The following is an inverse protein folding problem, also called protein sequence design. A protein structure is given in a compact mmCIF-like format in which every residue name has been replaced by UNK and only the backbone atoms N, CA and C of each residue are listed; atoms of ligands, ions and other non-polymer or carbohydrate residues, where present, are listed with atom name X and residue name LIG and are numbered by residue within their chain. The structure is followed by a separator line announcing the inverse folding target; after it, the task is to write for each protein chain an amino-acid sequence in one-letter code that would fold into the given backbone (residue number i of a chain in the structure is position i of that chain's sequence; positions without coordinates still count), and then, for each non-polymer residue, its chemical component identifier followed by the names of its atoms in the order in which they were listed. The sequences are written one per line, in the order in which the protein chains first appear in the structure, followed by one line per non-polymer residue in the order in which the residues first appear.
data_IF_161798797656
#
_entry.id   IF_161798797656
#
_cell.length_a   1.000
_cell.length_b   1.000
_cell.length_c   1.000
_cell.angle_alpha   90.00
_cell.angle_beta   90.00
_cell.angle_gamma   90.00
#
_symmetry.space_group_name_H-M   'P 1'
#
loop_
_entity.id
_entity.type
_entity.pdbx_description
1 polymer ?
#
# COMPACT_ATOMS: atom_id res chain seq x y z
N UNK A 1 -20.01 -37.95 -37.26
CA UNK A 1 -19.05 -36.80 -36.88
C UNK A 1 -18.54 -36.87 -35.81
N UNK A 2 -19.02 -37.82 -34.82
CA UNK A 2 -18.07 -37.40 -33.08
C UNK A 2 -17.01 -37.85 -32.91
N UNK A 3 -16.77 -39.21 -33.73
CA UNK A 3 -15.36 -39.99 -33.73
C UNK A 3 -14.07 -39.24 -33.81
N UNK A 4 -13.92 -38.13 -34.94
CA UNK A 4 -13.02 -37.65 -35.90
C UNK A 4 -12.86 -36.09 -34.58
N UNK A 5 -13.61 -35.87 -33.87
CA UNK A 5 -13.60 -34.32 -33.05
C UNK A 5 -12.74 -35.27 -31.97
N UNK A 6 -12.88 -36.30 -31.48
CA UNK A 6 -11.93 -37.06 -30.29
C UNK A 6 -10.42 -36.84 -30.83
N UNK A 7 -10.76 -37.05 -31.77
CA UNK A 7 -9.39 -37.50 -32.55
C UNK A 7 -8.23 -36.48 -32.83
N UNK A 8 -9.07 -35.50 -33.31
CA UNK A 8 -8.10 -34.01 -33.34
C UNK A 8 -7.89 -33.60 -32.16
N UNK A 9 -8.70 -33.82 -30.81
CA UNK A 9 -8.39 -33.11 -29.57
C UNK A 9 -7.13 -33.81 -28.80
N UNK A 10 -7.03 -35.24 -29.16
CA UNK A 10 -6.43 -36.17 -28.65
C UNK A 10 -4.51 -36.01 -28.99
N UNK A 11 -4.79 -35.63 -30.53
CA UNK A 11 -3.63 -35.04 -31.07
C UNK A 11 -2.89 -33.60 -30.59
N UNK A 12 -4.09 -32.61 -30.48
CA UNK A 12 -3.12 -31.46 -30.56
C UNK A 12 -3.37 -31.33 -28.71
N UNK A 13 -3.51 -32.12 -27.99
CA UNK A 13 -3.05 -32.44 -26.43
C UNK A 13 -1.86 -32.83 -26.58
N UNK A 14 -1.25 -33.89 -27.37
CA UNK A 14 -0.29 -34.61 -27.46
C UNK A 14 1.30 -33.48 -28.34
N UNK A 15 0.38 -32.64 -29.00
CA UNK A 15 1.18 -31.60 -29.69
C UNK A 15 1.44 -30.44 -28.78
N UNK A 16 0.29 -30.31 -27.77
CA UNK A 16 1.29 -29.02 -26.88
C UNK A 16 2.10 -30.06 -25.56
N UNK A 17 1.63 -30.77 -25.11
CA UNK A 17 2.89 -31.75 -24.13
C UNK A 17 3.80 -31.66 -25.15
N UNK A 18 4.83 -31.71 -26.34
CA UNK A 18 5.70 -31.77 -27.24
C UNK A 18 6.20 -30.74 -27.17
N UNK A 19 5.61 -29.81 -27.34
CA UNK A 19 5.65 -28.39 -27.35
C UNK A 19 6.50 -28.11 -26.05
N UNK A 20 5.72 -28.06 -24.87
CA UNK A 20 6.26 -27.77 -23.68
C UNK A 20 7.53 -28.50 -22.99
N UNK A 21 8.11 -30.16 -23.81
CA UNK A 21 9.06 -30.63 -23.31
C UNK A 21 10.07 -30.20 -23.98
N UNK A 22 9.68 -29.48 -25.64
CA UNK A 22 11.09 -28.96 -25.71
C UNK A 22 11.19 -27.55 -25.34
N UNK A 23 10.70 -27.04 -24.66
CA UNK A 23 10.53 -25.83 -24.04
C UNK A 23 11.52 -26.06 -23.14
N UNK A 24 11.43 -26.77 -22.13
CA UNK A 24 11.69 -27.54 -21.20
C UNK A 24 13.62 -27.79 -21.61
N UNK A 25 13.71 -28.30 -22.46
CA UNK A 25 14.89 -29.35 -22.72
C UNK A 25 16.10 -27.67 -23.20
N UNK A 26 15.59 -26.62 -23.73
CA UNK A 26 15.93 -25.58 -24.10
C UNK A 26 16.16 -24.49 -23.07
N UNK A 27 15.84 -24.81 -22.16
CA UNK A 27 16.39 -24.44 -20.23
C UNK A 27 17.35 -24.05 -20.67
N UNK A 28 18.81 -23.62 -20.88
CA UNK A 28 20.05 -23.63 -20.46
C UNK A 28 19.93 -23.38 -19.30
N UNK A 29 20.86 -23.66 -18.22
CA UNK A 29 21.14 -23.06 -16.55
C UNK A 29 21.50 -21.95 -16.90
N UNK A 30 20.85 -20.99 -16.01
CA UNK A 30 21.17 -19.72 -15.50
C UNK A 30 22.28 -19.95 -14.53
N UNK A 31 23.73 -19.87 -14.83
CA UNK A 31 24.47 -19.92 -13.89
C UNK A 31 24.60 -18.38 -13.36
N UNK A 32 25.58 -18.27 -12.22
CA UNK A 32 25.20 -16.57 -11.53
C UNK A 32 26.14 -15.56 -12.18
N UNK A 33 25.97 -14.56 -12.64
CA UNK A 33 26.49 -13.58 -12.89
C UNK A 33 26.66 -12.56 -13.73
N UNK A 34 26.76 -11.40 -13.84
CA UNK A 34 27.00 -10.24 -14.54
C UNK A 34 26.44 -9.73 -15.81
N UNK A 35 26.18 -8.82 -15.85
CA UNK A 35 26.26 -7.59 -16.86
C UNK A 35 24.93 -7.39 -17.46
N UNK A 36 24.59 -6.13 -17.36
CA UNK A 36 23.85 -5.26 -18.17
C UNK A 36 23.35 -5.27 -19.45
N UNK A 37 22.01 -5.18 -19.82
CA UNK A 37 21.84 -5.00 -21.16
C UNK A 37 20.89 -3.28 -21.27
N UNK A 38 20.78 -2.75 -22.34
CA UNK A 38 21.42 -1.34 -22.92
C UNK A 38 20.45 -0.53 -22.86
N UNK A 39 21.24 0.90 -22.64
CA UNK A 39 20.47 1.87 -22.72
C UNK A 39 19.88 2.32 -24.19
N UNK A 40 19.02 3.16 -24.27
CA UNK A 40 18.14 3.68 -25.12
C UNK A 40 18.65 4.60 -25.64
N UNK A 41 19.45 5.04 -26.75
CA UNK A 41 19.97 5.84 -27.17
C UNK A 41 18.86 7.68 -27.12
N UNK A 42 18.96 8.74 -26.81
CA UNK A 42 18.65 9.85 -26.33
C UNK A 42 19.48 10.77 -27.36
N UNK A 43 19.09 11.45 -28.14
CA UNK A 43 19.53 12.20 -29.34
C UNK A 43 20.46 13.73 -28.67
N UNK A 44 21.82 13.44 -28.77
CA UNK A 44 22.92 14.54 -27.77
C UNK A 44 22.20 15.84 -28.07
N UNK A 45 21.40 16.56 -27.05
CA UNK A 45 21.41 17.72 -27.00
C UNK A 45 22.65 18.68 -26.75
N UNK A 46 22.46 19.79 -27.59
CA UNK A 46 23.82 20.82 -27.55
C UNK A 46 24.57 21.21 -25.76
N UNK A 47 25.55 21.51 -25.50
CA UNK A 47 25.94 22.08 -24.44
C UNK A 47 26.00 23.31 -24.71
N UNK A 48 24.61 24.23 -23.21
CA UNK A 48 24.98 25.31 -23.29
C UNK A 48 25.84 25.87 -22.50
N UNK A 49 26.25 27.13 -23.01
CA UNK A 49 27.08 28.18 -22.21
C UNK A 49 27.08 28.52 -20.93
N UNK A 50 28.14 28.49 -19.62
CA UNK A 50 28.47 28.55 -17.90
C UNK A 50 27.36 29.74 -17.45
N UNK A 51 27.08 30.32 -18.75
CA UNK A 51 26.17 31.60 -17.97
C UNK A 51 24.80 31.36 -17.99
N UNK A 52 23.70 30.42 -18.39
CA UNK A 52 22.71 30.08 -18.22
C UNK A 52 21.94 29.34 -17.18
N UNK A 53 23.39 28.80 -16.24
CA UNK A 53 22.93 28.33 -15.13
C UNK A 53 22.14 28.91 -13.60
N UNK A 54 21.68 30.22 -14.33
CA UNK A 54 21.12 31.05 -13.23
C UNK A 54 19.72 31.38 -13.37
N UNK A 55 18.95 30.98 -14.02
CA UNK A 55 17.55 30.90 -14.24
C UNK A 55 16.66 29.71 -14.80
N UNK A 56 16.91 28.38 -14.19
CA UNK A 56 16.41 27.50 -13.36
C UNK A 56 15.53 27.55 -12.22
N UNK A 57 15.20 28.95 -11.57
CA UNK A 57 13.95 28.92 -11.09
C UNK A 57 12.52 28.89 -11.88
N UNK A 58 12.31 27.80 -11.90
CA UNK A 58 10.80 27.44 -11.64
C UNK A 58 10.70 25.85 -12.24
N UNK A 59 10.81 25.41 -10.79
CA UNK A 59 9.42 24.32 -10.77
C UNK A 59 9.78 24.02 -9.09
N UNK A 60 9.24 24.81 -8.06
CA UNK A 60 8.81 24.53 -7.19
C UNK A 60 6.99 23.72 -6.67
N UNK A 61 7.54 22.56 -7.74
CA UNK A 61 6.45 21.67 -7.51
C UNK A 61 6.10 20.68 -6.19
N UNK A 62 4.57 20.60 -6.06
CA UNK A 62 4.51 20.50 -5.03
C UNK A 62 4.99 19.05 -4.45
N UNK A 63 5.98 19.15 -3.36
CA UNK A 63 6.46 17.68 -2.75
C UNK A 63 5.74 17.18 -1.83
N UNK A 64 4.56 16.79 -2.00
CA UNK A 64 4.17 15.60 -1.92
C UNK A 64 4.12 15.41 -3.85
N UNK A 65 4.96 14.45 -4.39
CA UNK A 65 5.25 14.14 -6.05
C UNK A 65 3.53 13.72 -6.39
N UNK A 66 3.03 14.50 -7.16
CA UNK A 66 1.93 14.63 -7.87
C UNK A 66 2.18 13.43 -8.77
N UNK A 67 3.57 13.25 -8.60
CA UNK A 67 3.63 11.46 -9.48
C UNK A 67 3.69 10.20 -8.25
N UNK A 68 2.48 9.22 -8.37
CA UNK A 68 2.43 8.27 -8.59
C UNK A 68 2.77 7.68 -7.03
N UNK A 69 1.81 7.72 -5.95
CA UNK A 69 1.59 6.92 -5.06
C UNK A 69 1.16 5.32 -6.06
N UNK A 70 0.96 4.40 -5.62
CA UNK A 70 0.40 3.03 -6.79
C UNK A 70 -1.18 3.35 -7.01
N UNK A 71 -1.29 3.24 -8.33
CA UNK A 71 -2.97 3.72 -8.88
C UNK A 71 -3.61 2.26 -8.20
N UNK A 72 -4.62 2.82 -7.40
CA UNK A 72 -5.70 1.83 -7.42
C UNK A 72 -5.96 0.67 -8.06
N UNK A 73 -5.98 -0.52 -7.26
CA UNK A 73 -5.81 -1.56 -7.91
C UNK A 73 -4.50 -2.82 -8.49
N UNK A 74 -3.30 -1.70 -8.19
CA UNK A 74 -2.07 -2.27 -8.47
C UNK A 74 -0.91 -1.84 -7.22
N UNK A 75 -2.23 -2.22 -5.93
CA UNK A 75 -1.00 -1.74 -4.42
C UNK A 75 0.32 -2.81 -4.21
N UNK A 76 1.28 -2.43 -4.74
CA UNK A 76 2.78 -3.61 -4.80
C UNK A 76 3.88 -2.97 -3.37
N UNK A 77 3.08 -3.70 -2.32
CA UNK A 77 3.80 -3.97 -1.26
C UNK A 77 5.17 -4.47 -0.96
N UNK A 78 5.93 -3.58 -0.70
CA UNK A 78 7.31 -4.63 0.00
C UNK A 78 7.06 -5.67 0.01
N UNK A 79 7.70 -6.53 0.20
CA UNK A 79 8.12 -8.44 0.41
C UNK A 79 7.90 -7.75 1.92
N UNK A 80 6.78 -8.31 2.20
CA UNK A 80 6.29 -8.96 3.77
C UNK A 80 6.67 -10.14 3.85
N UNK A 81 6.54 -10.39 5.47
CA UNK A 81 6.99 -11.73 6.01
C UNK A 81 6.28 -12.47 5.15
N UNK A 82 6.54 -13.27 4.51
CA UNK A 82 6.06 -14.56 4.11
C UNK A 82 4.73 -15.33 4.31
N UNK A 83 5.10 -15.73 5.42
CA UNK A 83 4.77 -16.56 6.82
C UNK A 83 3.43 -15.96 7.61
N UNK A 84 3.04 -14.91 7.46
CA UNK A 84 1.61 -13.94 8.14
C UNK A 84 0.36 -15.29 7.60
N UNK A 85 0.01 -15.73 8.12
CA UNK A 85 -1.48 -16.93 7.33
C UNK A 85 -2.88 -15.85 7.91
N UNK A 86 -2.96 -14.61 8.00
CA UNK A 86 -4.05 -13.84 8.46
C UNK A 86 -5.16 -14.76 9.71
N UNK A 87 -5.81 -13.75 10.17
CA UNK A 87 -6.86 -14.34 11.13
C UNK A 87 -7.74 -15.07 10.44
N UNK A 88 -8.27 -15.02 8.96
CA UNK A 88 -9.13 -16.21 8.77
C UNK A 88 -8.66 -16.31 7.21
N UNK A 89 -9.43 -17.50 6.83
CA UNK A 89 -9.20 -17.70 5.04
C UNK A 89 -8.90 -16.49 3.86
N UNK A 90 -7.73 -15.96 3.67
CA UNK A 90 -8.08 -14.67 3.19
C UNK A 90 -7.34 -13.84 3.54
N UNK A 91 -7.52 -13.65 5.18
CA UNK A 91 -7.10 -12.46 6.33
C UNK A 91 -5.69 -12.23 5.69
N UNK A 92 -5.02 -12.66 4.67
CA UNK A 92 -3.46 -12.15 4.87
C UNK A 92 -3.58 -10.94 4.03
N UNK A 93 -2.19 -10.16 3.77
CA UNK A 93 -2.17 -8.90 3.81
C UNK A 93 -2.08 -9.00 2.27
N UNK A 94 -1.60 -9.94 1.48
CA UNK A 94 -1.79 -10.36 -0.24
C UNK A 94 -3.19 -10.52 -0.35
N UNK A 95 -3.70 -11.30 0.24
CA UNK A 95 -4.69 -11.56 0.13
C UNK A 95 -6.25 -10.30 0.06
N UNK A 96 -5.57 -9.79 1.39
CA UNK A 96 -6.71 -8.36 1.35
C UNK A 96 -6.40 -7.31 0.28
N UNK A 97 -4.98 -7.12 -0.42
CA UNK A 97 -4.99 -6.56 -1.36
C UNK A 97 -5.24 -6.89 -2.25
N UNK A 98 -5.43 -8.28 -2.61
CA UNK A 98 -5.70 -8.91 -4.07
C UNK A 98 -7.47 -8.79 -4.04
N UNK A 99 -7.84 -8.41 -2.84
CA UNK A 99 -9.48 -8.02 -2.64
C UNK A 99 -9.84 -6.35 -2.74
N UNK A 100 -9.08 -5.72 -2.65
CA UNK A 100 -9.12 -3.90 -2.51
C UNK A 100 -10.22 -3.60 -3.21
N UNK A 101 -10.31 -3.67 -4.67
CA UNK A 101 -10.99 -3.17 -5.26
C UNK A 101 -12.55 -3.79 -5.70
N UNK A 102 -12.61 -4.89 -5.30
CA UNK A 102 -13.69 -5.86 -5.48
C UNK A 102 -14.63 -5.64 -3.94
N UNK A 103 -14.03 -5.97 -2.74
CA UNK A 103 -15.00 -6.14 -1.47
C UNK A 103 -15.01 -4.66 -0.80
N UNK A 104 -13.34 -4.01 -0.80
CA UNK A 104 -13.29 -2.57 -0.24
C UNK A 104 -12.76 -1.64 -1.06
N UNK A 105 -12.53 -0.24 -0.41
CA UNK A 105 -11.70 0.80 -1.37
C UNK A 105 -12.39 1.75 -1.38
N UNK A 106 -11.95 2.83 -1.94
CA UNK A 106 -13.18 4.03 -2.14
C UNK A 106 -13.66 3.73 -3.49
N UNK A 107 -13.38 2.52 -5.19
CA UNK A 107 -13.84 2.66 -5.92
C UNK A 107 -14.19 1.23 -6.10
N UNK A 108 -14.59 0.62 -5.05
CA UNK A 108 -15.20 -0.41 -5.55
C UNK A 108 -16.57 -0.60 -6.14
N UNK A 109 -16.73 -1.18 -7.27
CA UNK A 109 -18.27 -1.08 -7.23
C UNK A 109 -19.68 -1.24 -6.71
N UNK A 110 -19.38 -2.38 -5.55
CA UNK A 110 -20.33 -2.87 -4.73
C UNK A 110 -19.76 -3.04 -3.98
N UNK A 111 -19.00 -1.91 -2.81
CA UNK A 111 -18.34 -2.06 -1.49
C UNK A 111 -19.08 -2.99 -0.39
N UNK A 112 -18.31 -4.16 -0.49
CA UNK A 112 -18.67 -4.61 1.29
C UNK A 112 -18.68 -4.19 2.50
N UNK A 113 -17.60 -3.09 2.46
CA UNK A 113 -17.02 -2.15 3.57
C UNK A 113 -17.99 -0.93 3.03
N UNK A 114 -18.11 -0.47 4.50
CA UNK A 114 -18.48 1.11 4.47
C UNK A 114 -17.50 1.85 4.30
N UNK A 115 -17.78 3.40 4.18
CA UNK A 115 -17.02 4.30 3.87
C UNK A 115 -15.89 4.30 5.04
N UNK A 116 -16.82 4.36 6.39
CA UNK A 116 -15.49 4.07 7.86
C UNK A 116 -14.93 2.95 7.62
N UNK A 117 -15.06 2.23 7.46
CA UNK A 117 -14.74 0.30 7.50
C UNK A 117 -13.26 0.54 6.35
N UNK A 118 -13.74 0.88 4.93
CA UNK A 118 -13.02 1.26 4.08
C UNK A 118 -11.64 2.42 4.63
N UNK A 119 -11.98 3.28 5.22
CA UNK A 119 -11.35 4.68 5.66
C UNK A 119 -10.65 3.76 6.77
N UNK A 120 -10.98 2.77 7.75
CA UNK A 120 -9.98 2.04 8.86
C UNK A 120 -9.13 1.30 8.75
N UNK A 121 -9.66 0.41 7.50
CA UNK A 121 -8.50 -0.50 6.45
C UNK A 121 -7.39 0.43 5.72
N UNK A 122 -7.81 1.37 5.45
CA UNK A 122 -6.77 2.14 4.91
C UNK A 122 -5.78 2.95 5.81
N UNK A 123 -6.22 3.72 6.93
CA UNK A 123 -5.40 3.76 8.41
C UNK A 123 -4.76 2.88 8.53
N UNK A 124 -5.06 1.84 8.50
CA UNK A 124 -4.23 0.71 9.43
C UNK A 124 -2.98 -0.02 7.94
N UNK A 125 -3.68 0.36 7.10
CA UNK A 125 -2.34 -0.06 5.87
C UNK A 125 -1.58 0.93 5.53
N UNK A 126 -1.85 2.08 6.15
CA UNK A 126 -0.85 3.44 5.96
C UNK A 126 0.12 3.11 7.25
N UNK A 127 -0.69 2.78 8.28
CA UNK A 127 0.21 2.71 10.14
C UNK A 127 1.18 1.22 9.75
N UNK A 128 0.50 0.14 9.50
CA UNK A 128 1.91 -1.16 8.73
C UNK A 128 2.67 -0.38 7.86
N UNK A 129 2.57 0.06 7.08
CA UNK A 129 4.01 0.62 5.82
C UNK A 129 4.57 1.60 6.47
N UNK A 130 4.26 2.51 7.31
CA UNK A 130 4.78 4.05 8.15
C UNK A 130 5.56 3.51 8.77
N UNK A 131 5.44 2.13 9.68
CA UNK A 131 6.27 1.70 10.81
C UNK A 131 7.42 0.68 10.10
N UNK A 132 6.97 0.16 9.09
CA UNK A 132 8.09 -0.08 8.21
C UNK A 132 8.99 0.81 7.71
N UNK A 133 8.17 2.05 7.33
CA UNK A 133 9.50 2.91 6.66
C UNK A 133 9.83 3.33 8.03
N UNK A 134 9.54 3.89 8.95
CA UNK A 134 10.32 4.03 10.47
C UNK A 134 11.19 3.24 10.46
N UNK A 135 11.20 1.94 10.40
CA UNK A 135 12.10 1.04 11.25
C UNK A 135 13.57 1.06 10.15
N UNK A 136 13.46 1.33 8.74
CA UNK A 136 13.92 1.28 7.52
C UNK A 136 14.53 2.73 7.36
N UNK A 137 14.31 3.44 7.75
CA UNK A 137 14.20 5.49 7.58
C UNK A 137 14.34 5.51 6.06
N UNK A 138 13.05 4.83 5.66
CA UNK A 138 12.94 4.85 4.32
C UNK A 138 11.61 5.41 4.26
N UNK A 139 11.26 6.74 3.78
CA UNK A 139 9.77 6.87 3.28
C UNK A 139 9.20 6.81 2.04
N UNK A 140 10.57 6.58 1.27
CA UNK A 140 9.64 6.26 -0.67
C UNK A 140 8.49 4.63 0.08
N UNK A 141 8.89 4.02 0.47
CA UNK A 141 7.88 2.92 1.14
C UNK A 141 6.27 3.10 1.27
N UNK A 142 6.70 4.31 1.75
CA UNK A 142 4.97 5.26 1.09
C UNK A 142 4.18 5.30 -0.05
N UNK A 143 4.98 5.63 -1.10
CA UNK A 143 4.96 5.72 -2.32
C UNK A 143 4.11 4.50 -2.92
N UNK A 144 4.20 3.32 -2.46
CA UNK A 144 3.57 2.11 -2.77
C UNK A 144 2.39 2.37 -2.31
N UNK A 145 1.90 3.11 -1.78
CA UNK A 145 -0.15 3.01 -1.15
C UNK A 145 -0.79 3.66 -2.49
N UNK A 146 -1.96 4.42 -2.89
CA UNK A 146 -2.62 4.61 -3.36
C UNK A 146 -2.91 6.31 -2.79
N UNK A 147 -2.37 7.04 -3.31
CA UNK A 147 -2.62 8.13 -3.44
C UNK A 147 -3.82 8.80 -3.68
N UNK A 148 -3.31 10.70 -4.11
CA UNK A 148 -4.70 11.40 -4.66
C UNK A 148 -5.25 10.67 -6.32
N UNK A 149 -6.44 10.41 -5.95
CA UNK A 149 -7.32 9.50 -7.39
C UNK A 149 -8.87 10.42 -7.25
N UNK A 150 -9.01 10.12 -8.98
CA UNK A 150 -10.39 10.68 -9.34
C UNK A 150 -10.62 9.22 -10.22
N UNK A 151 -11.80 8.72 -10.33
CA UNK A 151 -12.04 7.55 -10.97
C UNK A 151 -13.89 8.03 -10.92
N UNK A 152 -14.31 8.23 -12.42
CA UNK A 152 -15.93 8.41 -12.56
C UNK A 152 -16.19 9.85 -12.03
N UNK A 153 -15.57 10.79 -11.73
CA UNK A 153 -15.77 12.16 -11.20
C UNK A 153 -15.49 11.96 -9.62
N UNK A 154 -15.56 10.70 -8.80
CA UNK A 154 -15.27 10.64 -7.41
C UNK A 154 -14.00 11.38 -7.25
N UNK A 155 -13.42 12.30 -6.69
CA UNK A 155 -12.36 12.34 -6.04
C UNK A 155 -12.02 12.17 -4.37
N UNK A 156 -10.86 11.33 -4.32
CA UNK A 156 -10.54 11.08 -3.14
C UNK A 156 -10.06 12.35 -2.45
N UNK A 157 -10.09 13.00 -1.34
CA UNK A 157 -9.26 13.61 -0.78
C UNK A 157 -7.98 13.58 -0.47
N UNK A 158 -6.96 14.34 -0.26
CA UNK A 158 -5.37 13.35 -0.33
C UNK A 158 -5.14 13.37 0.82
N UNK A 159 -6.02 14.18 1.93
CA UNK A 159 -5.59 13.79 3.56
C UNK A 159 -5.81 12.50 4.06
N UNK A 160 -7.43 12.20 3.39
CA UNK A 160 -7.79 10.41 3.50
C UNK A 160 -6.85 9.42 3.16
N UNK A 161 -5.88 9.66 2.01
CA UNK A 161 -5.55 9.21 1.14
C UNK A 161 -4.46 7.97 2.15
N UNK A 162 -4.18 6.74 1.99
CA UNK A 162 -3.71 5.55 2.78
C UNK A 162 -1.63 6.24 2.23
N UNK A 163 -1.58 6.67 1.10
CA UNK A 163 -0.41 7.09 0.75
C UNK A 163 0.15 8.25 1.93
N UNK A 164 -0.69 9.89 1.92
CA UNK A 164 -1.06 10.97 2.49
C UNK A 164 -0.45 10.34 4.46
N UNK A 165 -1.61 9.65 4.75
CA UNK A 165 -1.57 9.49 6.13
C UNK A 165 0.14 8.54 6.28
N UNK A 166 0.31 8.01 5.73
CA UNK A 166 1.58 6.97 5.44
C UNK A 166 3.08 8.20 5.99
N UNK A 167 3.17 8.88 4.50
CA UNK A 167 4.19 9.78 4.47
C UNK A 167 4.37 10.83 5.76
N UNK A 168 2.94 10.78 6.43
CA UNK A 168 2.87 12.68 7.49
C UNK A 168 2.86 11.75 8.32
N UNK A 169 2.97 10.98 9.28
CA UNK A 169 3.26 9.95 9.80
C UNK A 169 4.40 9.54 10.13
N UNK A 170 4.97 9.19 8.99
CA UNK A 170 6.31 8.45 8.72
C UNK A 170 7.26 10.08 9.37
N UNK A 171 7.11 10.61 8.14
CA UNK A 171 8.07 12.17 7.95
C UNK A 171 7.86 13.28 9.64
N UNK A 172 7.25 13.01 10.43
CA UNK A 172 6.79 13.13 11.51
C UNK A 172 7.80 12.41 12.96
N UNK A 173 7.85 11.47 12.70
CA UNK A 173 8.75 10.72 13.50
C UNK A 173 10.13 10.84 13.06
N UNK A 174 10.70 10.53 11.43
CA UNK A 174 11.71 10.56 11.40
C UNK A 174 12.33 12.17 11.37
N UNK A 175 11.61 12.75 11.52
CA UNK A 175 12.45 14.38 11.29
C UNK A 175 12.36 14.29 12.69
N UNK A 176 12.22 14.00 14.14
CA UNK A 176 12.70 14.19 14.97
C UNK A 176 14.07 13.29 15.18
N UNK A 177 13.69 11.99 15.09
CA UNK A 177 14.53 11.30 14.70
C UNK A 177 16.07 12.23 14.00
N UNK A 178 15.74 12.95 13.05
CA UNK A 178 16.84 13.61 12.22
C UNK A 178 17.55 14.85 13.37
N UNK A 179 16.45 15.91 13.69
CA UNK A 179 17.02 16.65 15.08
C UNK A 179 17.25 16.02 16.36
N UNK A 180 17.21 14.73 16.28
CA UNK A 180 17.82 13.99 17.43
C UNK A 180 19.19 13.56 17.26
N UNK A 181 19.55 13.19 15.78
CA UNK A 181 21.14 12.97 15.37
C UNK A 181 20.98 11.17 15.10
N UNK A 182 19.08 10.59 15.07
CA UNK A 182 19.53 8.87 14.98
C UNK A 182 19.05 9.33 13.36
N UNK A 183 18.49 10.00 12.65
CA UNK A 183 18.35 9.35 11.02
C UNK A 183 19.79 10.87 10.58
N UNK A 184 20.32 10.16 9.47
CA UNK A 184 21.63 10.97 8.86
C UNK A 184 21.03 11.48 7.30
N UNK A 185 19.99 10.82 6.84
CA UNK A 185 18.95 11.46 5.38
C UNK A 185 18.62 12.36 5.90
N UNK A 186 18.78 13.84 5.33
CA UNK A 186 18.03 15.08 4.92
C UNK A 186 16.58 15.26 4.73
N UNK A 187 16.34 14.25 4.12
CA UNK A 187 15.11 13.90 3.47
C UNK A 187 13.31 14.53 4.34
N UNK A 188 13.64 13.69 5.60
CA UNK A 188 12.77 14.34 6.53
C UNK A 188 12.57 15.58 6.83
N UNK A 189 13.96 16.33 6.71
CA UNK A 189 13.84 17.66 7.59
C UNK A 189 13.26 18.15 6.27
N UNK A 190 14.01 18.18 4.76
CA UNK A 190 13.14 19.01 3.52
C UNK A 190 11.66 18.46 3.44
N UNK A 191 11.35 17.67 4.10
CA UNK A 191 9.83 16.92 3.94
C UNK A 191 9.34 17.87 4.48
N UNK A 192 9.61 18.39 6.29
CA UNK A 192 8.92 18.93 6.85
C UNK A 192 9.10 20.23 7.07
N UNK A 193 9.88 21.26 6.67
CA UNK A 193 10.00 22.47 5.82
C UNK A 193 8.99 22.90 4.73
N UNK A 194 8.71 21.92 4.13
CA UNK A 194 7.60 22.32 2.69
C UNK A 194 6.06 22.16 3.61
N UNK A 195 5.98 21.90 5.04
CA UNK A 195 4.68 22.17 5.34
C UNK A 195 4.30 23.59 5.76
N UNK A 196 6.09 24.12 6.21
CA UNK A 196 5.87 25.62 6.23
C UNK A 196 4.90 26.66 4.85
N UNK A 197 4.81 27.99 5.42
CA UNK A 197 3.81 28.63 4.66
C UNK A 197 5.41 28.79 3.04
N UNK A 198 4.43 28.74 1.69
CA UNK A 198 5.18 29.00 0.77
C UNK A 198 6.31 30.56 0.72
N UNK A 199 5.48 31.48 1.24
CA UNK A 199 6.56 32.55 1.49
C UNK A 199 7.13 32.59 2.99
N UNK A 200 7.48 31.73 3.95
CA UNK A 200 7.99 31.50 4.51
C UNK A 200 9.75 30.95 4.44
N UNK A 201 8.86 29.87 3.68
CA UNK A 201 9.96 28.62 3.00
C UNK A 201 10.86 29.65 1.97
N UNK A 202 10.42 30.52 1.33
CA UNK A 202 10.99 31.79 0.35
C UNK A 202 12.28 32.20 1.21
N UNK A 203 12.32 32.51 1.93
CA UNK A 203 12.87 33.22 3.27
C UNK A 203 14.29 32.97 3.42
N UNK A 204 14.56 31.06 3.49
CA UNK A 204 15.64 30.57 3.77
C UNK A 204 16.00 29.53 2.74
N UNK A 205 17.50 29.23 3.13
CA UNK A 205 17.80 27.89 2.25
C UNK A 205 17.63 26.70 3.36
N UNK A 206 16.13 25.88 2.69
CA UNK A 206 16.05 24.85 3.25
C UNK A 206 16.85 23.89 3.48
N UNK A 207 18.19 23.40 3.16
CA UNK A 207 19.62 22.88 2.85
C UNK A 207 20.34 23.14 4.03
N UNK A 208 20.64 24.84 4.10
CA UNK A 208 21.11 25.14 5.10
C UNK A 208 20.34 25.08 6.91
N UNK A 209 19.26 25.19 6.65
CA UNK A 209 18.16 24.96 7.47
C UNK A 209 18.01 23.76 8.75
N UNK A 210 18.31 22.80 7.39
CA UNK A 210 18.35 20.95 7.43
C UNK A 210 19.86 21.06 8.32
N UNK A 211 21.26 21.82 7.89
CA UNK A 211 22.21 21.13 8.32
C UNK A 211 22.01 21.73 9.74
N UNK A 212 21.52 23.17 10.13
CA UNK A 212 21.79 23.88 11.89
C UNK A 212 20.77 22.96 12.49
N UNK A 213 19.97 22.40 11.76
CA UNK A 213 18.68 21.38 12.62
C UNK A 213 19.89 20.14 13.32
N UNK A 214 20.56 19.61 12.64
CA UNK A 214 21.29 18.06 12.67
C UNK A 214 22.23 19.10 13.89
N UNK A 215 22.87 20.53 13.85
CA UNK A 215 23.93 20.71 14.70
C UNK A 215 23.26 21.13 16.10
N UNK A 216 21.68 20.97 15.88
CA UNK A 216 21.04 20.80 17.24
C UNK A 216 19.80 21.77 17.54
N UNK A 217 18.97 22.69 18.42
CA UNK A 217 18.05 23.03 18.53
C UNK A 217 18.80 24.69 18.39
N UNK A 218 19.96 25.31 19.47
CA UNK A 218 20.47 26.40 19.03
C UNK A 218 20.64 26.91 17.81
N UNK A 219 21.80 26.62 16.93
CA UNK A 219 21.89 26.57 15.67
C UNK A 219 21.09 26.88 14.93
N UNK A 220 20.01 26.26 15.03
CA UNK A 220 18.90 26.26 13.93
C UNK A 220 18.21 27.33 14.32
N UNK A 221 17.64 27.44 16.03
CA UNK A 221 17.27 28.96 16.43
C UNK A 221 17.77 29.99 15.73
N UNK A 222 19.38 30.41 15.83
CA UNK A 222 19.99 31.46 15.56
C UNK A 222 20.05 31.74 14.37
N UNK A 223 20.00 30.66 13.37
CA UNK A 223 19.76 30.62 11.84
C UNK A 223 18.65 31.82 11.59
N UNK A 224 17.10 31.00 12.00
CA UNK A 224 15.84 31.87 11.74
C UNK A 224 15.41 32.59 12.35
N UNK A 225 16.39 32.97 13.74
CA UNK A 225 16.28 34.61 14.15
C UNK A 225 17.15 35.35 13.28
N UNK A 226 18.09 34.47 12.76
CA UNK A 226 18.51 36.02 11.34
C UNK A 226 17.60 36.02 10.20
N UNK A 227 16.66 35.24 10.05
CA UNK A 227 15.55 35.54 9.04
C UNK A 227 14.61 36.38 9.58
N UNK A 228 14.07 35.94 11.14
CA UNK A 228 12.83 36.35 11.25
C UNK A 228 13.47 37.07 12.25
N UNK A 229 14.13 38.69 12.32
CA UNK A 229 14.70 38.92 13.85
C UNK A 229 13.78 39.85 15.03
N UNK A 230 11.89 39.74 14.27
CA UNK A 230 10.85 40.40 14.89
C UNK A 230 11.32 39.52 16.26
N UNK A 231 10.63 40.50 17.30
CA UNK A 231 10.97 39.80 18.92
C UNK A 231 9.65 38.86 18.61
N UNK A 232 8.51 39.19 17.91
CA UNK A 232 7.24 38.45 17.69
C UNK A 232 7.13 37.44 17.24
N UNK A 233 8.55 36.83 16.35
CA UNK A 233 8.91 35.42 15.84
C UNK A 233 9.54 34.79 17.05
N UNK A 234 10.22 35.35 17.64
CA UNK A 234 11.20 34.21 19.07
C UNK A 234 10.24 33.14 19.29
N UNK A 235 8.76 33.23 19.95
CA UNK A 235 8.21 31.97 20.52
C UNK A 235 7.86 30.85 19.59
N UNK A 236 7.34 31.58 18.27
CA UNK A 236 6.62 31.05 16.97
C UNK A 236 7.84 29.86 16.93
N UNK A 237 9.16 30.37 16.65
CA UNK A 237 10.45 29.66 16.39
C UNK A 237 10.77 28.47 17.32
N UNK A 238 10.54 29.18 18.52
CA UNK A 238 10.76 27.77 19.64
C UNK A 238 9.95 27.07 19.58
N UNK A 239 8.33 27.40 19.35
CA UNK A 239 7.04 26.46 19.65
C UNK A 239 7.77 25.18 18.00
N UNK A 240 8.68 25.66 16.94
CA UNK A 240 8.92 24.99 15.80
C UNK A 240 9.74 23.57 16.34
N UNK A 241 10.86 24.23 16.93
CA UNK A 241 11.95 22.87 17.56
C UNK A 241 11.42 22.55 19.36
N UNK A 242 10.43 22.20 19.67
CA UNK A 242 10.61 21.85 21.15
C UNK A 242 11.04 21.21 21.44
N UNK A 243 11.79 21.41 22.90
CA UNK A 243 12.40 20.37 23.64
C UNK A 243 12.24 20.28 24.89
N UNK A 244 11.11 21.00 25.48
CA UNK A 244 10.28 21.26 27.14
C UNK A 244 9.02 21.34 26.25
N UNK A 245 7.92 21.03 27.44
CA UNK A 245 6.73 21.66 27.43
C UNK A 245 6.33 22.63 27.43
N UNK A 246 7.32 23.67 28.21
CA UNK A 246 7.10 25.02 27.88
C UNK A 246 7.44 25.83 26.65
N UNK A 247 8.35 25.20 25.80
CA UNK A 247 8.45 25.64 24.84
C UNK A 247 6.60 25.57 23.62
N UNK A 248 5.99 24.78 24.02
CA UNK A 248 4.90 24.91 23.39
C UNK A 248 3.60 26.07 23.70
N UNK A 249 3.78 27.01 24.94
CA UNK A 249 2.57 27.39 25.54
C UNK A 249 1.44 26.85 25.76
N UNK A 250 1.63 26.01 25.74
CA UNK A 250 -0.05 24.99 25.38
C UNK A 250 -0.21 24.40 24.12
N UNK A 251 0.42 24.78 22.72
CA UNK A 251 -0.28 24.48 21.62
C UNK A 251 -0.19 22.58 21.37
N UNK A 252 -1.22 22.40 20.72
CA UNK A 252 -1.81 20.96 21.04
C UNK A 252 -0.70 20.01 19.90
N UNK A 253 -0.89 20.98 18.66
CA UNK A 253 0.45 20.40 17.75
C UNK A 253 1.97 20.50 18.22
N UNK A 254 2.56 21.33 18.41
CA UNK A 254 3.94 21.69 19.18
C UNK A 254 3.91 20.30 20.31
N UNK A 255 2.86 20.44 21.64
CA UNK A 255 2.88 19.42 22.27
C UNK A 255 3.04 17.55 21.87
N UNK A 256 2.34 17.78 20.51
CA UNK A 256 2.44 16.39 20.60
C UNK A 256 3.86 16.06 19.50
N UNK A 257 4.51 17.05 19.17
CA UNK A 257 5.95 16.95 18.57
C UNK A 257 6.70 16.72 19.33
N UNK A 258 6.59 17.50 20.56
CA UNK A 258 7.27 17.04 21.34
C UNK A 258 7.73 16.00 22.27
N UNK A 259 6.18 15.10 22.10
CA UNK A 259 6.46 13.98 22.09
C UNK A 259 6.75 12.99 22.11
N UNK A 260 6.59 13.33 20.78
CA UNK A 260 7.49 12.68 19.69
C UNK A 260 9.00 12.60 19.43
N UNK A 261 9.27 13.83 19.68
CA UNK A 261 10.44 14.21 19.84
C UNK A 261 11.55 13.45 21.25
N UNK A 262 10.55 13.43 22.47
CA UNK A 262 11.02 12.81 23.50
C UNK A 262 11.56 11.69 23.58
N UNK A 263 10.03 10.97 22.79
CA UNK A 263 10.09 9.51 22.92
C UNK A 263 11.49 9.14 22.02
N UNK A 264 11.59 9.41 20.91
CA UNK A 264 12.44 9.40 19.98
C UNK A 264 14.18 9.17 20.37
N UNK A 265 13.89 10.82 20.92
CA UNK A 265 16.19 11.15 21.85
C UNK A 265 16.22 10.36 23.03
N UNK A 266 14.94 9.70 23.71
CA UNK A 266 15.16 8.54 25.02
C UNK A 266 14.93 7.31 24.17
N UNK A 267 15.07 7.04 23.00
CA UNK A 267 14.42 5.51 22.89
C UNK A 267 13.32 4.92 23.10
N UNK A 268 12.56 5.42 23.74
CA UNK A 268 11.03 5.31 24.84
C UNK A 268 10.02 5.18 23.68
N UNK A 269 9.43 4.41 23.19
CA UNK A 269 8.29 4.07 22.61
C UNK A 269 7.23 4.71 23.40
N UNK A 270 6.86 4.82 24.74
CA UNK A 270 6.05 4.66 25.64
C UNK A 270 5.99 6.17 25.64
N UNK A 271 6.56 6.87 25.40
CA UNK A 271 7.02 8.81 25.66
C UNK A 271 6.75 9.15 23.89
N UNK A 272 6.31 8.78 22.99
CA UNK A 272 5.30 9.26 21.75
C UNK A 272 3.99 9.05 22.25
N UNK A 273 3.49 9.75 21.28
CA UNK A 273 1.91 10.14 21.61
C UNK A 273 1.62 8.92 21.51
N UNK A 274 0.19 7.95 21.48
CA UNK A 274 -0.39 6.78 21.37
C UNK A 274 -0.67 6.30 19.64
N UNK A 275 -0.96 7.50 19.05
CA UNK A 275 -0.95 7.00 17.73
C UNK A 275 0.41 6.74 16.96
N UNK A 276 1.58 7.42 17.29
CA UNK A 276 2.86 7.24 16.81
C UNK A 276 4.18 6.41 17.84
N UNK A 277 3.29 5.42 18.70
CA UNK A 277 4.46 4.53 19.35
C UNK A 277 5.03 3.03 18.76
N UNK A 278 4.07 3.25 17.60
CA UNK A 278 4.22 1.54 16.76
C UNK A 278 5.73 2.00 15.70
N UNK A 279 5.46 3.12 15.28
CA UNK A 279 6.56 4.04 14.85
C UNK A 279 8.02 4.30 15.78
N UNK A 280 7.80 4.87 17.13
CA UNK A 280 9.00 5.62 17.38
C UNK A 280 9.57 4.30 17.61
N UNK A 281 9.18 2.81 17.96
CA UNK A 281 9.33 1.57 18.20
C UNK A 281 10.14 1.36 17.54
N UNK A 282 9.48 1.35 15.92
CA UNK A 282 10.02 0.63 15.04
C UNK A 282 11.44 0.94 14.44
N UNK A 283 11.18 2.57 14.48
CA UNK A 283 12.90 3.72 14.60
C UNK A 283 13.63 3.24 15.67
N UNK A 284 12.83 3.26 16.74
CA UNK A 284 14.65 3.16 18.02
C UNK A 284 15.03 1.30 17.94
N UNK A 285 14.60 0.64 17.79
CA UNK A 285 14.35 -0.98 17.35
C UNK A 285 15.32 -1.14 16.12
N UNK A 286 14.92 -0.55 15.16
CA UNK A 286 15.74 -0.52 13.94
C UNK A 286 14.86 -1.91 13.54
N UNK A 287 13.71 -1.97 13.51
CA UNK A 287 12.93 -3.22 13.32
C UNK A 287 11.38 -3.04 13.08
N UNK A 288 10.88 -4.36 12.14
CA UNK A 288 9.84 -4.32 11.52
C UNK A 288 8.52 -5.18 12.82
N UNK A 289 9.55 -5.85 13.60
CA UNK A 289 8.57 -6.58 14.49
C UNK A 289 7.58 -5.82 15.04
N UNK A 290 7.64 -4.50 15.67
CA UNK A 290 5.86 -3.62 16.20
C UNK A 290 5.25 -3.64 15.17
N UNK A 291 5.49 -3.69 13.39
CA UNK A 291 4.39 -3.50 13.01
C UNK A 291 3.86 -5.32 12.68
N UNK A 292 4.03 -5.58 13.11
CA UNK A 292 3.18 -6.85 13.15
C UNK A 292 1.87 -6.91 14.04
N UNK A 293 1.83 -5.92 14.92
CA UNK A 293 0.41 -5.51 15.67
C UNK A 293 -0.49 -4.77 14.75
N UNK A 294 -0.41 -3.94 14.01
CA UNK A 294 -0.79 -3.28 13.06
C UNK A 294 -1.44 -4.42 11.91
N UNK A 295 -0.68 -4.98 11.92
CA UNK A 295 -0.92 -6.42 10.69
C UNK A 295 -2.22 -6.97 10.94
N UNK A 296 -1.77 -8.13 12.34
CA UNK A 296 -2.44 -8.33 12.64
C UNK A 296 -4.09 -7.68 13.20
N UNK A 297 -4.35 -6.49 13.48
CA UNK A 297 -5.67 -5.75 13.95
C UNK A 297 -6.20 -5.49 12.68
N UNK A 298 -5.46 -5.25 11.71
CA UNK A 298 -6.08 -5.00 10.01
C UNK A 298 -6.66 -6.35 9.79
N UNK A 299 -5.84 -7.91 9.98
CA UNK A 299 -6.13 -8.78 8.99
C UNK A 299 -7.50 -8.98 10.46
N UNK A 300 -7.35 -8.79 11.58
CA UNK A 300 -8.64 -9.56 12.41
C UNK A 300 -10.09 -8.39 11.85
N UNK A 301 -9.88 -6.99 11.87
CA UNK A 301 -10.68 -5.82 11.71
C UNK A 301 -11.61 -6.69 10.01
N UNK A 302 -10.69 -7.00 8.69
CA UNK A 302 -10.69 -7.44 7.52
C UNK A 302 -11.93 -8.65 7.51
N UNK A 303 -10.88 -9.77 8.70
CA UNK A 303 -11.76 -10.96 8.55
C UNK A 303 -12.83 -10.85 9.45
N UNK A 304 -13.18 -9.95 10.76
CA UNK A 304 -14.49 -9.51 11.22
C UNK A 304 -16.10 -9.14 10.14
N UNK A 305 -15.34 -8.45 9.16
CA UNK A 305 -15.62 -7.34 8.19
C UNK A 305 -16.36 -8.35 6.59
N UNK A 306 -15.19 -8.86 6.55
CA UNK A 306 -15.89 -10.08 5.42
C UNK A 306 -16.90 -11.27 6.06
N UNK A 307 -17.14 -11.39 7.01
CA UNK A 307 -17.53 -12.42 7.84
C UNK A 307 -19.23 -11.84 8.13
N UNK A 308 -19.17 -10.88 8.49
CA UNK A 308 -19.91 -10.28 8.68
C UNK A 308 -21.08 -9.89 6.95
N UNK A 309 -20.35 -9.55 6.03
CA UNK A 309 -21.04 -9.20 4.80
C UNK A 309 -21.36 -10.64 4.30
N UNK A 310 -20.57 -12.06 4.05
CA UNK A 310 -20.91 -12.70 3.92
C UNK A 310 -21.91 -13.59 4.15
N UNK A 311 -22.08 -13.26 5.63
CA UNK A 311 -23.46 -13.54 6.36
C UNK A 311 -24.62 -12.82 5.53
N UNK A 312 -24.39 -11.49 5.51
CA UNK A 312 -25.49 -10.89 4.92
C UNK A 312 -26.06 -11.29 3.67
N UNK A 313 -24.94 -10.93 2.59
CA UNK A 313 -25.31 -11.62 1.23
C UNK A 313 -25.26 -13.09 1.19
N UNK A 314 -25.08 -13.97 1.73
CA UNK A 314 -25.50 -15.10 1.11
C UNK A 314 -23.92 -16.04 0.76
N UNK A 315 -22.80 -15.29 0.92
CA UNK A 315 -21.76 -15.75 0.17
C UNK A 315 -21.32 -14.85 -0.52
N UNK A 316 -21.88 -14.04 -1.50
CA UNK A 316 -21.87 -13.51 -2.43
C UNK A 316 -21.46 -11.44 -1.84
N UNK A 317 -20.24 -11.63 -1.91
CA UNK A 317 -19.26 -10.88 -1.33
C UNK A 317 -19.12 -9.19 -2.92
N UNK A 318 -19.13 -8.49 -2.87
CA UNK A 318 -18.81 -7.24 -3.76
C UNK A 318 -19.82 -7.68 -5.07
N UNK A 319 -20.78 -8.52 -4.43
CA UNK A 319 -21.95 -8.21 -5.78
C UNK A 319 -23.40 -7.47 -5.52
N UNK A 320 -23.64 -6.96 -6.70
CA UNK A 320 -25.06 -5.98 -6.60
C UNK A 320 -25.87 -6.90 -6.32
N UNK A 321 -27.29 -6.39 -5.47
CA UNK A 321 -28.90 -7.21 -5.96
C UNK A 321 -28.88 -8.02 -6.95
N UNK A 322 -28.72 -7.67 -7.85
CA UNK A 322 -29.63 -7.89 -9.57
C UNK A 322 -28.05 -8.64 -9.89
N UNK A 323 -26.58 -8.93 -9.40
CA UNK A 323 -25.72 -9.38 -9.87
C UNK A 323 -26.48 -11.34 -8.76
N UNK A 324 -25.97 -11.01 -7.89
CA UNK A 324 -26.66 -11.69 -6.99
C UNK A 324 -27.65 -12.87 -7.65
N UNK A 325 -29.01 -12.26 -8.02
CA UNK A 325 -30.09 -12.40 -8.38
C UNK A 325 -30.19 -13.53 -9.65
N UNK A 326 -28.80 -12.75 -10.99
CA UNK A 326 -28.54 -13.31 -11.70
C UNK A 326 -27.56 -14.94 -11.50
N UNK A 327 -27.11 -14.80 -10.48
CA UNK A 327 -26.11 -15.80 -10.57
C UNK A 327 -26.50 -16.91 -9.74
N UNK A 328 -27.91 -16.47 -8.92
CA UNK A 328 -28.83 -17.49 -8.30
C UNK A 328 -29.50 -18.33 -9.12
N UNK A 329 -30.10 -17.41 -10.49
CA UNK A 329 -30.87 -18.12 -11.51
C UNK A 329 -30.29 -19.15 -12.39
N UNK A 330 -28.53 -18.34 -12.25
CA UNK A 330 -27.81 -19.53 -13.07
C UNK A 330 -27.27 -20.87 -12.70
N UNK A 331 -27.36 -21.02 -11.15
CA UNK A 331 -27.13 -21.76 -10.50
C UNK A 331 -28.10 -23.17 -10.36
N UNK A 332 -29.30 -22.18 -10.06
CA UNK A 332 -30.70 -22.87 -10.65
C UNK A 332 -30.78 -24.07 -12.04
N UNK A 333 -30.08 -22.85 -13.19
CA UNK A 333 -30.42 -23.57 -14.27
C UNK A 333 -29.43 -24.58 -14.47
N UNK A 334 -28.25 -24.61 -14.00
CA UNK A 334 -26.88 -25.56 -14.48
C UNK A 334 -27.64 -26.60 -13.44
N UNK A 335 -28.46 -26.57 -11.90
CA UNK A 335 -28.90 -27.81 -11.42
C UNK A 335 -30.04 -28.65 -12.03
N UNK A 336 -30.54 -27.23 -12.59
CA UNK A 336 -31.70 -28.31 -13.28
C UNK A 336 -31.18 -29.10 -14.82
N UNK A 337 -30.21 -28.43 -14.84
CA UNK A 337 -29.55 -29.50 -16.63
C UNK A 337 -29.04 -30.42 -16.06
N UNK A 338 -28.17 -30.36 -14.96
CA UNK A 338 -27.49 -31.44 -14.25
C UNK A 338 -28.45 -32.55 -13.80
N UNK A 339 -29.31 -32.30 -13.33
CA UNK A 339 -30.51 -33.14 -12.81
C UNK A 339 -31.49 -33.97 -14.02
N UNK A 340 -31.37 -33.17 -15.33
CA UNK A 340 -31.93 -33.70 -16.30
C UNK A 340 -31.03 -34.72 -16.84
N UNK A 341 -29.48 -34.69 -16.67
CA UNK A 341 -28.84 -35.23 -17.36
C UNK A 341 -28.51 -36.59 -16.34
N UNK A 342 -28.77 -36.21 -15.06
CA UNK A 342 -28.37 -37.64 -14.51
C UNK A 342 -29.95 -38.86 -14.95
N UNK A 343 -31.28 -38.33 -14.72
CA UNK A 343 -32.42 -38.72 -15.08
C UNK A 343 -32.43 -39.50 -16.44
N UNK A 344 -31.53 -38.62 -17.46
CA UNK A 344 -31.83 -39.72 -18.83
C UNK A 344 -30.36 -40.72 -19.02
N UNK A 345 -29.16 -40.45 -17.98
CA UNK A 345 -28.44 -41.78 -17.42
C UNK A 345 -28.95 -42.72 -17.08
N UNK A 346 -29.93 -42.64 -15.50
CA UNK A 346 -30.82 -43.90 -15.02
C UNK A 346 -31.49 -44.16 -16.11
N UNK A 347 -32.40 -43.52 -17.05
CA UNK A 347 -33.17 -44.44 -17.78
C UNK A 347 -32.28 -44.85 -19.06
N UNK A 348 -31.31 -44.71 -19.48
CA UNK A 348 -30.30 -45.53 -20.56
C UNK A 348 -29.78 -46.62 -19.95
N UNK A 349 -29.77 -46.19 -18.50
CA UNK A 349 -29.14 -47.65 -17.70
C UNK A 349 -30.23 -48.60 -17.17
N UNK A 350 -31.51 -48.19 -17.14
CA UNK A 350 -32.38 -49.05 -17.02
C UNK A 350 -32.96 -50.03 -18.39
N UNK A 351 -33.06 -48.78 -19.10
CA UNK A 351 -32.68 -50.00 -20.72
C UNK A 351 -31.95 -50.49 -20.99
N UNK A 352 -30.39 -50.38 -20.59
CA UNK A 352 -29.32 -51.27 -21.02
C UNK A 352 -29.59 -52.36 -19.87
N UNK A 353 -29.94 -52.28 -18.58
CA UNK A 353 -30.11 -53.49 -18.11
C UNK A 353 -31.46 -54.34 -18.35
N UNK A 354 -32.31 -53.49 -18.95
CA UNK A 354 -33.52 -54.35 -19.74
C UNK A 354 -32.74 -55.30 -20.56
N UNK A 355 -32.31 -54.60 -21.69
CA UNK A 355 -31.98 -55.52 -22.82
C UNK A 355 -30.57 -56.73 -22.66
N UNK A 356 -29.86 -56.73 -21.57
CA UNK A 356 -28.92 -57.32 -21.04
C UNK A 356 -30.35 -58.68 -20.32
N UNK A 357 -31.03 -58.87 -19.57
CA UNK A 357 -31.99 -59.29 -19.01
C UNK A 357 -32.84 -60.24 -20.39
N UNK A 358 -33.31 -59.68 -21.31
CA UNK A 358 -33.71 -60.48 -22.35
C UNK A 358 -33.20 -61.18 -23.02
N UNK A 359 -31.70 -60.66 -23.52
CA UNK A 359 -30.56 -61.31 -24.30
C UNK A 359 -30.00 -62.98 -22.92
N UNK A 360 -29.95 -62.59 -21.64
CA UNK A 360 -29.87 -63.48 -20.82
C UNK A 360 -31.11 -65.02 -20.87
N UNK A 361 -31.66 -64.24 -21.33
CA UNK A 361 -33.50 -65.61 -21.39
C UNK A 361 -33.40 -66.12 -22.82
N UNK A 362 -32.66 -65.70 -23.39
CA UNK A 362 -33.02 -65.95 -25.19
C UNK A 362 -31.82 -67.05 -25.42
N UNK A 363 -31.94 -67.58 -24.31
CA UNK A 363 -30.64 -69.19 -24.61
C UNK A 363 -31.59 -69.86 -23.50
#
# INVERSE_FOLDING_TARGET
MKKWTILIIVVLAALILLVQYVIEKKAVPAGPGGSQAPAVEQPLGVALPEDAAVSAARAVGNFVPETSGSVYGSIALPTIQPFYKGACEGGSLREMLDTHDRYWGFFARNTAFTPDEANKMYNLLADYVGCQAAARTDTTLCDNLPGVAEKDGQKVPKEITPHYICRDKTVSVLYEGYRAGLVKDEFPCRAMSERWDKTRVAMFSVPELCRKISEGRAPALSYLKGIFPAPEAAPLLEATFPVKEADCAGDRECLNRYAIYKGVKSGSAKACPKEYTTYCQALSERSALPCDKTLQEMSKFYCATVSRVKKATGGYIGMSKADIAAEIEKAKAVKNEADMIKKEQEKQQAEVNKRAKELLNSK
#
